data_IF_068685498834
#
_entry.id   IF_068685498834
#
_cell.length_a   1.000
_cell.length_b   1.000
_cell.length_c   1.000
_cell.angle_alpha   90.00
_cell.angle_beta   90.00
_cell.angle_gamma   90.00
#
_symmetry.space_group_name_H-M   'P 1'
#
loop_
_entity.id
_entity.type
_entity.pdbx_description
1 polymer ?
#
# COMPACT_ATOMS: atom_id res chain seq x y z
N UNK A 1 -11.26 -5.22 -1.53
CA UNK A 1 -10.13 -5.32 -2.34
C UNK A 1 -9.33 -4.16 -2.60
N UNK A 2 -8.31 -3.14 -2.29
CA UNK A 2 -7.88 -2.23 -2.40
C UNK A 2 -6.62 -2.69 -3.52
N UNK A 3 -6.27 -1.95 -4.62
CA UNK A 3 -5.39 -1.59 -5.27
C UNK A 3 -4.89 -1.08 -5.29
N UNK A 4 -3.41 -0.36 -5.07
CA UNK A 4 -2.42 0.79 -4.59
C UNK A 4 -1.27 0.73 -5.75
N UNK A 5 -0.67 1.57 -6.04
CA UNK A 5 0.68 1.98 -6.53
C UNK A 5 1.17 3.15 -5.55
N UNK A 6 2.51 3.25 -5.94
CA UNK A 6 3.38 3.66 -5.76
C UNK A 6 4.95 3.83 -5.84
N UNK A 7 5.61 4.82 -6.15
CA UNK A 7 7.19 5.54 -6.26
C UNK A 7 7.85 4.56 -5.09
N UNK A 8 8.70 4.13 -4.91
CA UNK A 8 9.74 3.79 -3.71
C UNK A 8 11.16 4.42 -4.18
N UNK A 9 11.91 4.56 -3.75
CA UNK A 9 13.41 4.69 -3.73
C UNK A 9 14.24 3.25 -3.79
N UNK A 10 13.90 2.47 -2.72
CA UNK A 10 14.46 1.16 -2.46
C UNK A 10 13.74 0.23 -1.97
N UNK A 11 13.68 -1.25 -2.46
CA UNK A 11 13.07 -2.18 -2.38
C UNK A 11 12.99 -2.61 -0.96
N UNK A 12 14.41 -3.11 -0.48
CA UNK A 12 14.91 -3.48 0.56
C UNK A 12 14.15 -2.56 2.09
N UNK A 13 14.30 -1.60 1.75
CA UNK A 13 14.46 0.08 2.89
C UNK A 13 12.18 -0.53 3.07
N UNK A 14 11.75 -0.58 1.47
CA UNK A 14 10.09 -0.51 1.66
C UNK A 14 9.63 -1.43 2.53
N UNK A 15 10.04 -2.84 2.39
CA UNK A 15 9.66 -4.18 2.24
C UNK A 15 9.84 -4.22 3.91
N UNK A 16 11.04 -3.34 4.48
CA UNK A 16 11.21 -3.40 5.98
C UNK A 16 10.11 -3.14 6.40
N UNK A 17 9.45 -2.01 6.55
CA UNK A 17 8.84 -0.91 6.88
C UNK A 17 7.15 -1.64 6.57
N UNK A 18 7.15 -1.85 5.55
CA UNK A 18 6.10 -2.28 4.98
C UNK A 18 5.19 -3.73 6.06
N UNK A 19 6.56 -4.73 6.09
CA UNK A 19 6.57 -5.64 6.70
C UNK A 19 6.20 -5.79 7.97
N UNK A 20 7.12 -4.74 8.70
CA UNK A 20 6.45 -4.58 9.81
C UNK A 20 5.59 -3.48 10.93
N UNK A 21 6.02 -2.23 10.68
CA UNK A 21 5.57 -0.98 11.04
C UNK A 21 3.93 -0.77 10.08
N UNK A 22 4.09 -0.85 8.86
CA UNK A 22 3.29 -0.69 8.17
C UNK A 22 2.12 -1.69 8.41
N UNK A 23 2.66 -2.93 8.38
CA UNK A 23 1.33 -4.09 8.93
C UNK A 23 0.83 -4.15 10.45
N UNK A 24 1.27 -3.60 10.86
CA UNK A 24 0.71 -3.34 12.15
C UNK A 24 -0.26 -2.35 12.27
N UNK A 25 0.54 -1.12 11.63
CA UNK A 25 -0.70 -0.29 11.17
C UNK A 25 -1.77 -0.89 10.16
N UNK A 26 -1.82 -1.62 9.37
CA UNK A 26 -2.79 -2.11 8.23
C UNK A 26 -4.33 -2.55 9.34
N UNK A 27 -3.00 -3.42 10.32
CA UNK A 27 -3.80 -4.49 11.08
C UNK A 27 -5.05 -3.39 11.70
N UNK A 28 -4.65 -2.65 12.78
CA UNK A 28 -5.42 -2.14 13.24
C UNK A 28 -6.74 -1.49 12.48
N UNK A 29 -6.74 -1.45 11.45
CA UNK A 29 -8.09 -0.91 10.31
C UNK A 29 -8.36 -2.09 9.19
N UNK A 30 -7.82 -3.29 10.18
CA UNK A 30 -8.77 -4.61 9.57
C UNK A 30 -7.97 -5.07 8.32
N UNK A 31 -7.18 -4.69 7.66
CA UNK A 31 -6.15 -5.45 6.87
C UNK A 31 -6.08 -7.04 7.45
N UNK A 32 -6.28 -8.19 5.88
CA UNK A 32 -5.98 -9.17 6.23
C UNK A 32 -4.72 -9.89 5.58
N UNK A 33 -4.49 -8.77 4.64
CA UNK A 33 -3.31 -9.27 3.84
C UNK A 33 -2.69 -8.66 2.96
N UNK A 34 -1.76 -8.61 1.95
CA UNK A 34 -1.05 -7.69 1.06
C UNK A 34 -0.19 -8.79 0.07
N UNK A 35 -0.65 -7.99 -1.38
CA UNK A 35 0.44 -8.92 -2.07
C UNK A 35 0.85 -7.79 -2.90
N UNK A 36 2.38 -7.58 -3.11
CA UNK A 36 3.03 -6.92 -3.72
C UNK A 36 3.58 -7.59 -5.20
N UNK A 37 3.70 -6.40 -5.91
CA UNK A 37 4.38 -6.72 -7.10
C UNK A 37 5.66 -5.49 -7.80
N UNK A 38 6.26 -5.72 -8.70
CA UNK A 38 7.08 -4.92 -9.29
C UNK A 38 6.25 -4.60 -10.95
N UNK A 39 6.05 -3.25 -11.01
CA UNK A 39 5.91 -3.03 -12.25
C UNK A 39 6.87 -3.25 -13.15
N UNK A 40 6.17 -4.04 -14.37
CA UNK A 40 7.10 -4.32 -15.10
C UNK A 40 8.32 -3.19 -16.33
N UNK A 41 7.62 -2.18 -15.99
CA UNK A 41 8.28 -1.09 -17.09
C UNK A 41 9.11 -0.06 -16.48
N UNK A 42 8.57 -0.01 -15.17
CA UNK A 42 9.53 0.77 -14.12
C UNK A 42 9.86 -0.29 -13.20
N UNK A 43 10.94 -0.01 -12.18
CA UNK A 43 11.72 -0.94 -11.31
C UNK A 43 11.66 -0.24 -10.00
N UNK A 44 11.26 1.12 -10.22
CA UNK A 44 10.59 1.88 -8.78
C UNK A 44 9.59 1.82 -8.77
N UNK A 45 8.39 1.20 -9.15
CA UNK A 45 7.45 1.46 -9.20
C UNK A 45 6.71 0.01 -8.88
N UNK A 46 5.93 0.16 -7.71
CA UNK A 46 4.84 -1.18 -7.03
C UNK A 46 3.76 -0.74 -7.22
N UNK A 47 3.09 -2.02 -7.25
CA UNK A 47 1.65 -2.40 -7.04
C UNK A 47 1.31 -3.12 -5.71
N UNK A 48 0.67 -3.04 -5.21
CA UNK A 48 0.04 -3.89 -3.96
C UNK A 48 -1.63 -4.21 -3.70
N UNK A 49 -2.04 -5.40 -3.67
CA UNK A 49 -3.53 -5.87 -3.78
C UNK A 49 -3.55 -6.16 -2.13
N UNK A 50 -4.31 -5.26 -1.81
CA UNK A 50 -4.90 -5.42 -0.11
C UNK A 50 -6.36 -6.01 -0.24
N UNK A 51 -6.13 -7.44 1.03
CA UNK A 51 -7.45 -7.58 1.47
C UNK A 51 -7.88 -7.01 2.29
N UNK A 52 -8.86 -5.95 1.99
CA UNK A 52 -9.04 -4.77 2.95
C UNK A 52 -10.45 -4.74 2.28
N UNK A 53 -11.18 -3.41 2.46
CA UNK A 53 -12.37 -3.01 2.31
C UNK A 53 -11.76 -1.25 2.07
N UNK A 54 -12.60 -0.52 1.46
CA UNK A 54 -12.27 1.16 1.12
C UNK A 54 -12.55 1.40 2.34
N UNK A 55 -13.16 1.30 3.32
CA UNK A 55 -13.27 1.74 4.61
C UNK A 55 -12.46 1.65 5.31
N UNK A 56 -11.85 1.10 5.31
CA UNK A 56 -10.66 0.53 6.05
C UNK A 56 -9.66 0.96 5.43
N UNK A 57 -9.41 1.04 4.18
CA UNK A 57 -8.06 1.91 3.73
C UNK A 57 -8.58 3.67 3.64
N UNK A 58 -9.94 4.03 3.74
CA UNK A 58 -10.44 5.07 4.35
C UNK A 58 -9.31 5.73 5.23
N UNK A 59 -9.46 4.84 6.36
CA UNK A 59 -9.48 5.36 7.95
C UNK A 59 -7.51 5.28 8.08
N UNK A 60 -7.06 4.31 7.56
CA UNK A 60 -5.84 4.10 7.81
C UNK A 60 -5.05 5.56 6.58
N UNK A 61 -5.74 6.05 5.35
CA UNK A 61 -4.66 6.66 4.82
C UNK A 61 -4.97 8.05 5.66
N UNK A 62 -6.31 8.26 6.47
CA UNK A 62 -6.42 9.35 7.27
C UNK A 62 -5.92 9.79 8.52
N UNK A 63 -5.20 8.66 9.47
CA UNK A 63 -4.28 8.27 10.70
C UNK A 63 -2.86 9.14 10.02
N UNK A 64 -2.91 9.98 11.21
CA UNK A 64 -2.29 11.05 11.04
C UNK A 64 -0.65 10.57 11.50
N UNK A 65 -0.02 9.40 11.91
CA UNK A 65 1.23 8.63 12.08
C UNK A 65 1.35 8.16 10.56
N UNK A 66 0.25 8.11 9.78
CA UNK A 66 0.84 6.67 8.13
C UNK A 66 1.56 7.66 7.32
N UNK A 67 1.58 9.38 7.04
CA UNK A 67 2.14 10.15 6.25
C UNK A 67 3.79 9.45 6.34
N UNK A 68 4.22 9.24 8.24
CA UNK A 68 5.37 9.29 8.46
C UNK A 68 5.97 7.59 8.56
N UNK A 69 5.02 6.70 8.13
CA UNK A 69 5.51 5.72 7.73
C UNK A 69 5.76 5.35 5.99
N UNK A 70 5.20 6.03 5.19
CA UNK A 70 5.07 6.23 3.90
C UNK A 70 6.69 6.66 3.90
N UNK A 71 6.76 7.71 4.54
CA UNK A 71 8.43 8.49 3.96
C UNK A 71 9.36 7.49 5.04
N UNK A 72 9.33 7.19 5.56
CA UNK A 72 10.56 5.62 6.20
C UNK A 72 10.33 4.80 5.38
N UNK A 73 9.37 4.80 4.58
CA UNK A 73 9.37 3.31 3.57
C UNK A 73 9.47 3.49 2.32
N UNK A 74 10.38 5.08 2.23
CA UNK A 74 10.81 5.46 0.57
C UNK A 74 9.84 5.86 -0.14
N UNK A 75 8.64 5.99 -0.15
CA UNK A 75 8.09 6.67 -1.21
C UNK A 75 8.72 7.95 -1.60
N UNK A 76 8.61 8.36 -2.83
CA UNK A 76 9.33 9.24 -3.42
C UNK A 76 7.93 10.18 -4.28
N UNK A 77 7.11 9.72 -4.48
CA UNK A 77 6.01 10.57 -5.29
C UNK A 77 4.82 11.16 -4.04
N UNK A 78 5.24 11.13 -3.13
CA UNK A 78 3.73 11.13 -2.25
C UNK A 78 3.29 9.76 -1.93
N UNK A 79 1.92 10.13 -1.24
CA UNK A 79 1.70 9.00 -0.47
C UNK A 79 0.93 7.55 -1.61
N UNK A 80 0.76 6.38 -1.70
CA UNK A 80 0.40 5.43 -2.80
C UNK A 80 -0.62 6.24 -3.07
N UNK A 81 -1.10 5.66 -4.57
CA UNK A 81 -2.65 6.25 -5.16
C UNK A 81 -3.26 4.92 -5.28
N UNK A 82 -4.04 4.60 -4.79
CA UNK A 82 -5.41 3.74 -4.50
C UNK A 82 -6.36 3.56 -6.29
N UNK A 83 -6.23 2.53 -6.80
CA UNK A 83 -7.14 2.46 -7.76
C UNK A 83 -8.41 2.40 -7.20
N UNK A 84 -9.93 3.14 -7.98
CA UNK A 84 -11.08 2.77 -7.51
C UNK A 84 -11.90 1.41 -7.79
N UNK A 85 -12.11 0.49 -7.02
CA UNK A 85 -12.95 -0.90 -7.59
C UNK A 85 -13.72 -0.38 -7.80
N UNK A 86 -14.43 -0.90 -9.74
CA UNK A 86 -15.66 -0.92 -10.03
C UNK A 86 -16.46 -2.21 -10.45
N UNK A 87 -16.06 -3.69 -10.38
CA UNK A 87 -16.51 -4.65 -11.45
C UNK A 87 -16.00 -5.87 -11.16
N UNK A 88 -16.06 -6.81 -10.57
CA UNK A 88 -15.75 -8.22 -11.02
C UNK A 88 -16.50 -8.88 -11.72
N UNK A 89 -15.86 -9.56 -12.71
CA UNK A 89 -16.77 -11.02 -13.34
C UNK A 89 -15.73 -12.17 -13.46
N UNK A 90 -16.56 -13.40 -13.13
CA UNK A 90 -15.97 -14.83 -12.94
C UNK A 90 -15.01 -15.40 -13.77
N UNK A 91 -15.32 -14.86 -15.31
CA UNK A 91 -14.28 -15.18 -16.32
C UNK A 91 -14.05 -14.40 -17.52
#
# INVERSE_FOLDING_TARGET
>A
MVLASAKIEDFDRFWNIFSTKGAEKRKQYGSKGATVFRDPDDADRIWVVFDWDDAGWQSFTSDPDVPGIFQEAGFTQGPPKAAEFIRQHDA
#
